data_IF_118438221011
#
_entry.id   IF_118438221011
#
_cell.length_a   1.000
_cell.length_b   1.000
_cell.length_c   1.000
_cell.angle_alpha   90.00
_cell.angle_beta   90.00
_cell.angle_gamma   90.00
#
_symmetry.space_group_name_H-M   'P 1'
#
loop_
_entity.id
_entity.type
_entity.pdbx_description
1 polymer ?
#
# COMPACT_ATOMS: atom_id res chain seq x y z
N UNK A 1 -21.68 27.57 -13.82
CA UNK A 1 -22.36 26.47 -12.80
C UNK A 1 -21.81 24.95 -13.44
N UNK A 2 -20.75 24.96 -13.16
CA UNK A 2 -20.22 23.77 -13.76
C UNK A 2 -19.97 22.43 -12.55
N UNK A 3 -21.13 21.80 -12.66
CA UNK A 3 -20.84 20.62 -11.87
C UNK A 3 -19.89 19.46 -12.28
N UNK A 4 -18.86 19.33 -11.21
CA UNK A 4 -17.49 18.06 -11.35
C UNK A 4 -18.84 17.41 -10.33
N UNK A 5 -18.58 16.25 -11.69
CA UNK A 5 -18.61 14.85 -11.04
C UNK A 5 -17.73 13.92 -10.22
N UNK A 6 -17.61 15.03 -8.89
CA UNK A 6 -16.39 14.21 -7.90
C UNK A 6 -16.90 12.66 -7.95
N UNK A 7 -16.41 11.67 -8.42
CA UNK A 7 -16.47 10.05 -8.35
C UNK A 7 -16.10 9.85 -7.06
N UNK A 8 -16.72 10.46 -5.72
CA UNK A 8 -15.68 9.60 -4.66
C UNK A 8 -16.14 7.83 -4.60
N UNK A 9 -14.62 7.13 -5.39
CA UNK A 9 -14.54 5.65 -5.46
C UNK A 9 -14.60 5.50 -4.22
N UNK A 10 -15.50 4.31 -3.57
CA UNK A 10 -14.89 3.75 -2.36
C UNK A 10 -14.05 3.57 -2.03
N UNK A 11 -13.81 4.21 -0.96
CA UNK A 11 -12.63 4.03 0.14
C UNK A 11 -11.85 3.14 0.66
N UNK A 12 -10.98 2.34 -0.40
CA UNK A 12 -10.25 1.09 0.32
C UNK A 12 -9.40 1.23 1.10
N UNK A 13 -9.36 0.71 2.27
CA UNK A 13 -8.71 0.87 3.32
C UNK A 13 -7.32 -0.25 3.51
N UNK A 14 -6.63 -0.22 3.60
CA UNK A 14 -5.45 -0.99 3.15
C UNK A 14 -5.33 -2.15 4.17
N UNK A 15 -5.73 -2.31 4.86
CA UNK A 15 -6.11 -3.49 5.24
C UNK A 15 -7.01 -4.61 4.48
N UNK A 16 -7.51 -4.04 3.60
CA UNK A 16 -8.82 -4.64 2.75
C UNK A 16 -7.89 -5.07 1.22
N UNK A 17 -6.36 -4.91 0.95
CA UNK A 17 -6.15 -4.87 -0.01
C UNK A 17 -5.58 -6.73 0.19
N UNK A 18 -5.77 -6.85 -0.99
CA UNK A 18 -5.21 -8.59 -1.48
C UNK A 18 -4.01 -8.29 -0.66
N UNK A 19 -3.27 -9.80 0.15
CA UNK A 19 -2.02 -9.90 0.32
C UNK A 19 -1.06 -10.04 -0.74
N UNK A 20 -0.91 -9.30 -1.54
CA UNK A 20 0.02 -9.80 -2.91
C UNK A 20 0.69 -8.29 -3.31
N UNK A 21 2.37 -8.37 -3.25
CA UNK A 21 2.89 -7.49 -3.78
C UNK A 21 1.96 -6.30 -4.67
N UNK A 22 1.82 -7.20 -5.77
CA UNK A 22 0.55 -6.33 -6.90
C UNK A 22 -0.65 -5.57 -6.42
N UNK A 23 -1.31 -6.44 -5.55
CA UNK A 23 -2.55 -5.30 -4.88
C UNK A 23 -2.42 -4.27 -4.08
N UNK A 24 -1.03 -4.10 -3.56
CA UNK A 24 -0.20 -3.41 -2.82
C UNK A 24 -0.21 -2.42 -3.79
N UNK A 25 0.79 -2.37 -4.71
CA UNK A 25 1.55 -1.71 -5.60
C UNK A 25 0.53 -0.83 -6.68
N UNK A 26 -1.16 -1.58 -6.91
CA UNK A 26 -2.16 -0.93 -7.54
C UNK A 26 -2.99 -0.21 -6.44
N UNK A 27 -3.05 -0.14 -4.97
CA UNK A 27 -3.84 0.52 -3.89
C UNK A 27 -2.76 1.74 -3.93
N UNK A 28 -1.47 1.69 -3.92
CA UNK A 28 -0.59 2.84 -3.73
C UNK A 28 -0.27 3.61 -4.64
N UNK A 29 -0.76 3.09 -5.76
CA UNK A 29 -0.53 4.51 -7.10
C UNK A 29 -2.19 5.32 -7.10
N UNK A 30 -2.62 4.45 -6.54
CA UNK A 30 -4.17 4.89 -6.72
C UNK A 30 -4.37 6.11 -5.37
N UNK A 31 -3.84 5.73 -4.00
CA UNK A 31 -3.14 6.36 -2.91
C UNK A 31 -2.57 7.87 -3.79
N UNK A 32 -1.33 7.96 -4.43
CA UNK A 32 -0.30 8.95 -5.10
C UNK A 32 -0.69 9.32 -6.02
N UNK A 33 -2.16 9.71 -5.88
CA UNK A 33 -2.30 11.05 -7.33
C UNK A 33 -2.33 9.88 -8.39
N UNK A 34 -2.40 8.31 -8.55
CA UNK A 34 -1.79 7.38 -10.16
C UNK A 34 -0.53 7.77 -10.27
N UNK A 35 0.35 8.38 -9.56
CA UNK A 35 1.78 8.25 -9.75
C UNK A 35 1.98 6.92 -9.69
N UNK A 36 2.52 6.04 -9.91
CA UNK A 36 3.24 4.70 -9.83
C UNK A 36 3.70 4.55 -9.13
N UNK A 37 3.66 4.10 -7.87
CA UNK A 37 4.37 3.08 -6.76
C UNK A 37 4.94 2.18 -6.61
N UNK A 38 5.67 1.62 -6.43
CA UNK A 38 6.90 0.86 -7.17
C UNK A 38 7.86 -0.15 -5.61
N UNK A 39 8.10 -1.06 -5.53
CA UNK A 39 9.00 -1.90 -4.39
C UNK A 39 10.20 -1.28 -4.61
N UNK A 40 11.00 -0.53 -3.56
CA UNK A 40 12.57 -0.12 -3.65
C UNK A 40 13.08 -1.19 -3.14
N UNK A 41 12.86 -1.97 -2.33
CA UNK A 41 13.64 -2.99 -1.49
C UNK A 41 12.50 -4.29 -1.09
N UNK A 42 12.76 -5.32 -0.62
CA UNK A 42 12.23 -6.24 -0.14
C UNK A 42 13.44 -6.49 1.28
N UNK A 43 12.49 -7.00 2.31
CA UNK A 43 13.87 -8.06 3.28
C UNK A 43 13.33 -8.61 4.34
N UNK A 44 13.79 -8.99 5.20
CA UNK A 44 13.17 -9.95 6.74
C UNK A 44 13.46 -8.38 7.61
N UNK A 45 12.43 -8.08 8.56
CA UNK A 45 12.32 -7.73 9.17
C UNK A 45 12.96 -8.33 10.47
N UNK A 46 14.84 -7.99 11.51
CA UNK A 46 15.23 -8.72 12.18
C UNK A 46 14.93 -8.82 13.67
N UNK A 47 13.98 -7.47 13.68
CA UNK A 47 13.22 -7.81 15.14
C UNK A 47 11.75 -8.91 15.17
N UNK A 48 11.23 -8.46 14.20
CA UNK A 48 9.70 -9.59 14.26
C UNK A 48 9.95 -11.10 13.21
N UNK A 49 10.68 -10.86 12.00
CA UNK A 49 11.19 -11.90 11.14
C UNK A 49 9.97 -12.09 10.26
N UNK A 50 9.13 -10.74 10.07
CA UNK A 50 8.31 -10.20 9.27
C UNK A 50 8.83 -9.98 7.65
N UNK A 51 8.24 -10.01 6.64
CA UNK A 51 8.78 -9.52 5.28
C UNK A 51 8.20 -7.96 5.12
N UNK A 52 9.49 -6.95 5.13
CA UNK A 52 9.30 -5.85 4.92
C UNK A 52 9.38 -5.28 3.02
N UNK A 53 8.31 -4.58 3.48
CA UNK A 53 8.51 -3.62 1.84
C UNK A 53 8.06 -2.40 1.57
N UNK A 54 9.95 -1.98 1.24
CA UNK A 54 10.27 -0.72 1.24
C UNK A 54 9.55 0.20 -0.08
N UNK A 55 8.68 0.97 0.14
CA UNK A 55 8.08 1.44 -1.32
C UNK A 55 8.91 2.87 -1.58
N UNK A 56 8.00 3.44 -3.09
CA UNK A 56 9.21 4.64 -4.17
C UNK A 56 8.19 5.49 -3.33
N UNK A 57 7.03 5.84 -2.35
CA UNK A 57 6.58 6.66 -1.49
C UNK A 57 7.05 6.93 -0.64
N UNK A 58 8.16 6.26 -0.18
CA UNK A 58 8.85 6.68 0.93
C UNK A 58 8.70 5.86 2.39
N UNK A 59 7.75 5.13 2.11
CA UNK A 59 6.86 4.26 3.39
C UNK A 59 7.33 2.93 3.61
N UNK A 60 7.20 1.71 4.01
CA UNK A 60 7.42 0.49 4.07
C UNK A 60 6.43 -0.09 4.45
N UNK A 61 6.01 -1.00 4.49
CA UNK A 61 5.09 -2.02 4.65
C UNK A 61 4.85 -3.66 4.98
N UNK A 62 4.36 -4.16 6.14
CA UNK A 62 4.44 -5.99 6.03
C UNK A 62 3.07 -6.17 6.33
N UNK A 63 3.01 -7.80 6.38
CA UNK A 63 1.83 -8.04 6.70
C UNK A 63 1.46 -8.18 8.19
N UNK A 64 0.41 -8.23 8.91
CA UNK A 64 0.27 -8.76 10.07
C UNK A 64 -0.14 -10.05 10.42
N UNK A 65 -0.57 -10.51 11.68
CA UNK A 65 -0.58 -12.45 11.78
C UNK A 65 -1.78 -12.28 10.88
N UNK A 66 -2.17 -11.42 10.32
CA UNK A 66 -3.57 -11.76 9.76
C UNK A 66 -3.56 -11.90 8.58
N UNK A 67 -2.40 -11.49 7.74
CA UNK A 67 -1.37 -11.30 6.64
C UNK A 67 -2.25 -9.89 6.24
N UNK A 68 -2.75 -9.44 6.43
CA UNK A 68 -3.37 -7.44 6.08
C UNK A 68 -2.12 -6.67 5.87
N UNK A 69 -2.39 -5.95 5.45
CA UNK A 69 -1.37 -4.90 5.22
C UNK A 69 -1.47 -3.88 6.08
N UNK A 70 0.05 -3.06 6.81
CA UNK A 70 -0.20 -2.18 7.69
C UNK A 70 1.31 -1.54 7.24
N UNK A 71 1.47 -0.49 8.07
CA UNK A 71 2.77 0.69 7.74
C UNK A 71 3.78 0.43 8.58
N UNK A 72 4.75 0.31 8.72
CA UNK A 72 6.00 0.46 9.49
C UNK A 72 6.60 1.61 9.84
N UNK A 73 6.54 2.43 10.51
CA UNK A 73 7.26 3.74 11.00
C UNK A 73 8.78 3.34 11.30
#
# INVERSE_FOLDING_TARGET
MSQAFVKEGDEQWLHDVQPTLNALVVYLTRENNGVRVYEIRAGIDPKSGHEMHEMSNGMSYTKDADGRWEIIW
#
